data_IF_962932316206
#
_entry.id   IF_962932316206
#
_cell.length_a   1.000
_cell.length_b   1.000
_cell.length_c   1.000
_cell.angle_alpha   90.00
_cell.angle_beta   90.00
_cell.angle_gamma   90.00
#
_symmetry.space_group_name_H-M   'P 1'
#
loop_
_entity.id
_entity.type
_entity.pdbx_description
1 polymer ?
#
# COMPACT_ATOMS: atom_id res chain seq x y z
N UNK A 1 77.54 14.52 -9.75
CA UNK A 1 76.61 15.20 -9.43
C UNK A 1 75.24 15.27 -8.46
N UNK A 2 75.44 14.31 -7.07
CA UNK A 2 75.44 15.18 -5.61
C UNK A 2 74.49 15.94 -5.39
N UNK A 3 74.07 14.92 -4.46
CA UNK A 3 73.05 14.84 -2.68
C UNK A 3 71.65 15.84 -3.48
N UNK A 4 70.54 15.57 -2.38
CA UNK A 4 70.76 14.64 -1.64
C UNK A 4 68.89 13.99 -0.94
N UNK A 5 69.28 13.12 -0.42
CA UNK A 5 68.08 12.45 0.47
C UNK A 5 67.38 13.08 1.24
N UNK A 6 66.49 14.07 1.73
CA UNK A 6 65.96 13.41 3.07
C UNK A 6 64.21 12.65 3.45
N UNK A 7 64.36 11.77 4.28
CA UNK A 7 63.48 10.84 4.91
C UNK A 7 63.01 12.07 5.70
N UNK A 8 61.73 12.25 6.11
CA UNK A 8 61.38 12.55 7.33
C UNK A 8 59.86 11.19 7.40
N UNK A 9 59.49 10.09 8.14
CA UNK A 9 58.94 9.45 8.22
C UNK A 9 57.23 9.98 9.61
N UNK A 10 56.29 9.07 10.03
CA UNK A 10 55.42 9.32 11.03
C UNK A 10 54.31 10.28 10.89
N UNK A 11 52.91 9.84 10.75
CA UNK A 11 52.26 9.05 11.72
C UNK A 11 51.00 9.10 11.33
N UNK A 12 49.94 7.84 11.18
CA UNK A 12 48.91 7.60 10.99
C UNK A 12 47.49 8.93 11.37
N UNK A 13 46.15 8.69 10.56
CA UNK A 13 45.21 8.52 11.13
C UNK A 13 44.19 8.62 10.37
N UNK A 14 43.26 8.03 10.03
CA UNK A 14 41.22 8.21 9.42
C UNK A 14 41.53 8.79 7.96
N UNK A 15 40.64 6.88 7.16
CA UNK A 15 39.91 7.19 6.51
C UNK A 15 38.81 7.89 6.88
N UNK A 16 38.13 9.10 5.86
CA UNK A 16 36.95 9.40 6.17
C UNK A 16 36.81 10.31 4.70
N UNK A 17 36.41 9.32 3.60
CA UNK A 17 35.65 9.92 2.72
C UNK A 17 34.31 10.50 3.12
N UNK A 18 34.19 11.99 3.14
CA UNK A 18 33.52 12.94 3.15
C UNK A 18 33.24 12.87 1.68
N UNK A 19 32.39 12.05 1.01
CA UNK A 19 31.68 12.23 -0.49
C UNK A 19 30.74 13.97 0.22
N UNK A 20 31.56 14.91 0.22
CA UNK A 20 30.21 16.12 -0.18
C UNK A 20 29.11 15.63 -1.30
N UNK A 21 27.93 15.46 -0.66
CA UNK A 21 27.06 15.43 -1.60
C UNK A 21 27.23 16.70 -2.20
N UNK A 22 27.62 16.98 -3.55
CA UNK A 22 27.12 17.87 -4.25
C UNK A 22 25.59 17.77 -4.36
N UNK A 23 25.48 19.27 -4.71
CA UNK A 23 23.67 19.45 -4.77
C UNK A 23 23.50 19.27 -6.48
N UNK A 24 23.97 18.35 -6.90
CA UNK A 24 23.53 17.97 -8.18
C UNK A 24 21.89 17.03 -8.03
N UNK A 25 21.34 18.11 -7.45
CA UNK A 25 19.50 17.56 -7.35
C UNK A 25 18.70 17.51 -9.12
N UNK A 26 18.93 16.33 -9.47
CA UNK A 26 18.42 16.89 -10.69
C UNK A 26 17.05 17.09 -10.92
N UNK A 27 17.17 17.90 -12.06
CA UNK A 27 16.45 18.94 -12.30
C UNK A 27 14.93 18.13 -12.16
N UNK A 28 13.85 18.90 -11.79
CA UNK A 28 12.68 18.08 -11.28
C UNK A 28 11.89 18.81 -12.47
N UNK A 29 11.56 18.00 -13.86
CA UNK A 29 10.85 18.52 -14.59
C UNK A 29 9.06 18.08 -14.14
N UNK A 30 7.96 18.15 -14.67
CA UNK A 30 6.68 17.96 -14.23
C UNK A 30 5.86 19.22 -14.54
N UNK A 31 4.39 18.94 -14.87
CA UNK A 31 3.32 19.46 -14.75
C UNK A 31 2.79 18.50 -13.57
N UNK A 32 1.87 19.50 -13.03
CA UNK A 32 0.74 19.40 -11.66
C UNK A 32 -0.40 19.53 -12.29
N UNK A 33 -1.31 18.52 -12.16
CA UNK A 33 -2.75 19.04 -11.85
C UNK A 33 -3.78 18.25 -11.24
N UNK A 34 -4.73 18.88 -10.46
CA UNK A 34 -5.05 18.24 -9.74
C UNK A 34 -7.15 19.18 -9.59
N UNK A 35 -7.69 18.97 -10.11
CA UNK A 35 -9.71 19.37 -9.86
C UNK A 35 -9.60 19.20 -8.81
N UNK A 36 -9.95 20.17 -7.59
CA UNK A 36 -10.59 20.17 -6.40
C UNK A 36 -12.41 20.71 -5.95
N UNK A 37 -13.36 20.04 -6.22
CA UNK A 37 -14.60 20.77 -5.76
C UNK A 37 -14.22 21.16 -4.47
N UNK A 38 -14.87 22.43 -4.19
CA UNK A 38 -14.63 23.17 -2.96
C UNK A 38 -15.44 22.46 -1.63
N UNK A 39 -14.42 23.05 -0.30
CA UNK A 39 -15.12 23.06 0.85
C UNK A 39 -13.52 23.31 1.55
N UNK A 40 -14.34 24.82 2.71
CA UNK A 40 -14.12 24.79 3.85
C UNK A 40 -12.88 24.94 4.07
N UNK A 41 -11.79 26.32 3.25
CA UNK A 41 -10.74 26.88 3.68
C UNK A 41 -9.54 26.23 3.51
N UNK A 42 -9.49 25.15 2.49
CA UNK A 42 -8.21 24.43 1.87
C UNK A 42 -7.76 25.27 0.74
N UNK A 43 -6.41 25.71 0.74
CA UNK A 43 -5.87 26.42 -0.36
C UNK A 43 -4.99 25.32 -0.67
N UNK A 44 -5.65 25.46 -2.34
CA UNK A 44 -4.32 24.27 -3.49
C UNK A 44 -3.26 25.99 -4.07
N UNK A 45 -2.22 24.86 -3.97
CA UNK A 45 -1.01 25.46 -4.75
C UNK A 45 -0.75 24.66 -6.68
N UNK A 46 -0.97 25.13 -7.12
CA UNK A 46 -0.35 24.09 -8.73
C UNK A 46 1.33 25.12 -8.48
N UNK A 47 2.12 23.89 -8.71
CA UNK A 47 3.70 24.18 -9.06
C UNK A 47 4.02 23.65 -9.98
N UNK A 48 4.09 24.76 -11.37
CA UNK A 48 4.74 24.49 -12.62
C UNK A 48 6.25 24.42 -12.52
N UNK A 49 6.85 23.53 -13.01
CA UNK A 49 8.04 23.33 -13.11
C UNK A 49 8.49 23.27 -14.68
N UNK A 50 8.77 25.08 -14.80
CA UNK A 50 9.45 25.22 -16.58
C UNK A 50 10.84 25.21 -16.21
N UNK A 51 11.64 24.93 -17.40
CA UNK A 51 12.70 24.98 -17.46
C UNK A 51 13.55 26.00 -17.33
N UNK A 52 13.18 26.93 -17.20
CA UNK A 52 13.62 28.36 -17.60
C UNK A 52 13.62 29.85 -16.59
N UNK A 53 12.33 29.38 -15.27
CA UNK A 53 11.47 30.24 -14.70
C UNK A 53 11.63 30.06 -12.70
N UNK A 54 12.31 30.39 -11.92
CA UNK A 54 12.26 29.87 -10.40
C UNK A 54 10.61 30.37 -9.97
N UNK A 55 9.89 31.01 -11.51
CA UNK A 55 7.92 31.74 -10.60
C UNK A 55 6.61 30.48 -10.53
N UNK A 56 6.47 30.16 -9.54
CA UNK A 56 5.32 29.27 -9.61
C UNK A 56 4.20 29.63 -9.41
N UNK A 57 2.68 29.38 -9.75
CA UNK A 57 1.74 30.33 -10.45
C UNK A 57 0.61 29.07 -9.36
N UNK A 58 0.67 30.03 -7.97
CA UNK A 58 -0.12 29.08 -7.02
C UNK A 58 -1.73 30.47 -7.36
N UNK A 59 -2.95 29.37 -7.26
CA UNK A 59 -3.94 29.72 -7.46
C UNK A 59 -5.14 29.32 -6.44
N UNK A 60 -5.19 30.50 -5.57
CA UNK A 60 -5.88 30.40 -4.66
C UNK A 60 -7.35 30.82 -4.78
N UNK A 61 -8.71 29.11 -4.80
CA UNK A 61 -9.60 29.91 -4.48
C UNK A 61 -10.81 29.44 -3.59
N UNK A 62 -10.75 30.53 -2.67
CA UNK A 62 -11.37 30.58 -1.44
C UNK A 62 -10.99 31.97 -0.77
N UNK A 63 -12.15 32.70 -0.03
CA UNK A 63 -11.86 33.97 0.52
C UNK A 63 -11.47 34.16 1.94
N UNK A 64 -10.23 33.61 1.80
CA UNK A 64 -9.10 35.03 2.67
C UNK A 64 -8.14 34.79 2.39
N UNK A 65 -7.15 34.96 1.79
CA UNK A 65 -5.77 35.64 1.44
C UNK A 65 -5.29 35.86 0.28
N UNK A 66 -5.39 37.24 -0.17
CA UNK A 66 -5.59 37.91 -1.41
C UNK A 66 -3.82 38.33 -1.73
N UNK A 67 -3.83 36.92 -2.19
CA UNK A 67 -2.28 36.81 -2.90
C UNK A 67 -2.37 36.31 -3.95
N UNK A 68 -2.19 36.65 -5.04
CA UNK A 68 -2.03 36.16 -6.18
C UNK A 68 -1.48 34.81 -7.27
N UNK A 69 0.20 35.39 -6.41
CA UNK A 69 1.00 34.91 -6.82
C UNK A 69 1.62 34.51 -5.79
N UNK A 70 2.79 33.29 -5.18
CA UNK A 70 3.96 33.09 -4.66
C UNK A 70 5.29 32.67 -5.14
N UNK A 71 6.22 32.92 -4.54
CA UNK A 71 7.58 32.33 -5.24
C UNK A 71 7.85 31.12 -4.11
N UNK A 72 7.92 29.89 -4.60
CA UNK A 72 8.56 28.86 -3.81
C UNK A 72 10.07 29.05 -3.96
N UNK A 73 10.86 29.37 -2.65
CA UNK A 73 12.45 28.82 -2.14
C UNK A 73 13.11 28.30 -2.03
N UNK A 74 13.89 27.38 -2.96
CA UNK A 74 14.43 26.05 -1.96
C UNK A 74 15.72 26.51 -0.99
N UNK A 75 15.75 26.23 0.26
CA UNK A 75 16.71 27.10 1.00
C UNK A 75 17.64 25.85 1.09
N UNK A 76 17.57 24.62 1.20
CA UNK A 76 18.17 23.14 1.29
C UNK A 76 17.48 21.94 1.41
N UNK A 77 18.12 21.26 1.21
CA UNK A 77 17.79 19.64 1.37
C UNK A 77 16.03 19.30 2.59
N UNK A 78 15.97 20.26 3.14
CA UNK A 78 15.07 19.98 4.06
C UNK A 78 13.75 21.57 4.92
N UNK A 79 14.39 22.16 4.07
CA UNK A 79 13.59 23.51 4.19
C UNK A 79 12.91 24.51 2.42
N UNK A 80 12.39 25.02 2.61
CA UNK A 80 11.63 25.76 1.78
C UNK A 80 11.09 26.84 2.28
N UNK A 81 11.12 27.99 1.55
CA UNK A 81 10.21 29.42 2.18
C UNK A 81 9.33 29.52 0.68
N UNK A 82 7.95 29.81 0.94
CA UNK A 82 7.07 30.22 0.03
C UNK A 82 6.92 32.15 0.47
N UNK A 83 7.53 32.35 -0.42
CA UNK A 83 7.41 34.16 -0.72
C UNK A 83 6.14 34.42 -1.58
N UNK A 84 5.18 35.23 -0.68
CA UNK A 84 3.77 35.78 -1.56
C UNK A 84 4.38 37.28 -1.49
N UNK A 85 3.59 37.39 -2.87
CA UNK A 85 3.63 38.53 -3.81
C UNK A 85 3.34 40.35 -2.40
N UNK A 86 2.74 39.35 -1.76
CA UNK A 86 2.37 40.65 -0.43
C UNK A 86 3.80 40.88 0.28
N UNK A 87 5.13 40.08 0.03
CA UNK A 87 5.95 40.31 1.10
C UNK A 87 6.24 38.87 2.57
N UNK A 88 5.20 38.29 2.38
CA UNK A 88 4.93 37.45 3.46
C UNK A 88 5.66 36.08 3.10
N UNK A 89 6.52 35.54 4.22
CA UNK A 89 7.39 34.75 3.79
C UNK A 89 7.06 33.45 5.23
N UNK A 90 6.49 32.42 4.34
CA UNK A 90 6.28 31.60 4.91
C UNK A 90 7.04 30.37 4.78
N UNK A 91 7.83 30.32 6.15
CA UNK A 91 8.97 29.12 6.53
C UNK A 91 8.10 27.72 6.32
N UNK A 92 8.80 26.91 5.47
CA UNK A 92 8.33 25.10 5.12
C UNK A 92 9.27 23.97 5.12
N UNK A 93 8.78 23.06 5.79
CA UNK A 93 10.04 21.81 6.20
C UNK A 93 9.64 20.81 4.65
N UNK A 94 10.77 20.55 4.01
CA UNK A 94 11.06 19.51 2.72
C UNK A 94 10.51 17.78 3.86
N UNK A 95 10.05 17.29 4.18
CA UNK A 95 9.91 15.77 4.63
C UNK A 95 9.92 14.77 3.67
N UNK A 96 11.04 14.07 3.80
CA UNK A 96 11.27 12.86 3.17
C UNK A 96 11.04 11.73 4.00
N UNK A 97 10.20 11.22 4.09
CA UNK A 97 10.05 9.58 4.69
C UNK A 97 9.62 8.86 3.35
N UNK A 98 8.93 9.13 2.29
CA UNK A 98 8.57 8.44 1.29
C UNK A 98 9.17 8.52 -0.58
N UNK A 99 9.40 7.93 -1.26
CA UNK A 99 9.46 8.41 -2.96
C UNK A 99 8.72 9.00 -3.26
N UNK A 100 7.65 9.86 -2.28
CA UNK A 100 7.18 11.17 -3.00
C UNK A 100 7.53 12.28 -1.90
N UNK A 101 8.17 13.42 -2.21
CA UNK A 101 8.62 14.50 -1.98
C UNK A 101 7.83 15.17 -1.33
N UNK A 102 7.53 15.91 0.03
CA UNK A 102 6.01 16.49 0.45
C UNK A 102 6.86 17.47 1.07
N UNK A 103 5.83 18.40 1.01
CA UNK A 103 6.04 19.89 1.52
C UNK A 103 5.39 20.38 2.57
N UNK A 104 5.81 20.34 3.86
CA UNK A 104 5.36 20.96 4.60
C UNK A 104 5.06 22.65 5.31
N UNK A 105 4.11 23.21 5.55
CA UNK A 105 3.84 23.95 6.23
C UNK A 105 3.33 24.09 7.53
N UNK A 106 3.98 24.56 8.96
CA UNK A 106 3.22 24.46 10.08
C UNK A 106 2.62 25.92 10.24
N UNK A 107 1.09 25.18 10.44
CA UNK A 107 0.09 26.35 10.87
C UNK A 107 0.24 26.40 12.56
N UNK A 108 -0.80 27.07 12.96
CA UNK A 108 -0.98 27.57 14.12
C UNK A 108 -1.96 25.96 14.72
N UNK A 109 -2.15 25.39 13.89
CA UNK A 109 -3.01 24.07 14.48
C UNK A 109 -2.76 22.43 14.05
N UNK A 110 -2.32 23.06 12.75
CA UNK A 110 -1.95 21.48 11.82
C UNK A 110 -0.77 21.50 10.47
N UNK A 111 -0.45 20.74 10.64
CA UNK A 111 0.63 20.28 9.30
C UNK A 111 0.07 20.78 8.03
N UNK A 112 0.19 21.30 6.68
CA UNK A 112 -0.69 20.88 5.81
C UNK A 112 1.29 20.41 5.13
N UNK A 113 0.68 19.35 4.80
CA UNK A 113 1.83 18.91 3.90
C UNK A 113 0.84 18.33 1.83
N UNK A 114 2.13 18.90 1.32
CA UNK A 114 1.54 18.69 -0.06
C UNK A 114 2.85 18.18 -1.18
N UNK A 115 2.05 17.11 -1.13
CA UNK A 115 2.73 15.77 -1.96
C UNK A 115 3.33 15.88 -3.19
N UNK A 116 4.46 15.48 -4.07
CA UNK A 116 4.71 16.15 -5.09
C UNK A 116 3.75 14.41 -6.03
N UNK A 117 2.94 15.02 -7.02
CA UNK A 117 2.00 14.28 -7.61
C UNK A 117 3.39 13.67 -8.92
N UNK A 118 3.89 12.57 -9.16
CA UNK A 118 4.64 12.12 -10.12
C UNK A 118 3.99 12.26 -11.08
N UNK A 119 4.65 12.77 -11.89
CA UNK A 119 3.62 13.52 -13.49
C UNK A 119 3.08 12.22 -14.46
N UNK A 120 3.72 11.02 -14.07
CA UNK A 120 3.67 10.08 -14.82
C UNK A 120 2.87 8.54 -14.09
N UNK A 121 2.65 8.87 -13.15
CA UNK A 121 1.20 8.24 -12.31
C UNK A 121 0.12 8.65 -12.69
N UNK A 122 -0.55 7.85 -13.60
CA UNK A 122 -2.14 8.13 -14.24
C UNK A 122 -2.79 7.28 -13.64
N UNK A 123 -2.31 6.12 -12.82
CA UNK A 123 -3.44 5.44 -12.61
C UNK A 123 -2.85 5.06 -11.31
N UNK A 124 -4.08 4.86 -9.88
CA UNK A 124 -3.57 3.94 -8.60
C UNK A 124 -4.38 3.13 -8.87
N UNK A 125 -4.59 1.60 -8.17
CA UNK A 125 -5.29 0.72 -7.69
C UNK A 125 -5.56 0.54 -6.03
N UNK A 126 -6.50 0.44 -6.00
CA UNK A 126 -7.08 0.17 -4.47
C UNK A 126 -7.16 -0.98 -4.48
N UNK A 127 -6.50 -1.86 -3.44
CA UNK A 127 -6.47 -2.76 -3.44
C UNK A 127 -7.92 -2.64 -1.50
N UNK A 128 -8.76 -3.14 -1.96
CA UNK A 128 -9.88 -3.39 -1.18
C UNK A 128 -9.66 -4.60 -0.30
N UNK A 129 -9.70 -4.89 1.00
CA UNK A 129 -9.12 -6.08 1.53
C UNK A 129 -9.59 -5.81 3.10
N UNK A 130 -9.98 -7.47 3.91
CA UNK A 130 -10.38 -7.03 5.01
C UNK A 130 -9.09 -7.60 6.12
N UNK A 131 -8.32 -7.28 6.96
CA UNK A 131 -7.70 -7.94 7.78
C UNK A 131 -8.48 -9.09 8.59
N UNK A 132 -8.23 -10.57 8.62
CA UNK A 132 -8.96 -11.39 8.50
C UNK A 132 -8.40 -12.04 10.07
N UNK A 133 -9.15 -11.94 10.67
CA UNK A 133 -8.49 -12.66 12.80
C UNK A 133 -9.30 -13.69 12.63
N UNK A 134 -9.34 -15.30 12.00
CA UNK A 134 -10.64 -16.33 12.54
C UNK A 134 -11.25 -16.24 14.13
N UNK A 135 -9.72 -16.41 14.58
CA UNK A 135 -9.99 -16.67 16.19
C UNK A 135 -9.86 -15.29 17.44
N UNK A 136 -10.26 -14.67 16.81
CA UNK A 136 -10.39 -12.67 17.24
C UNK A 136 -11.69 -12.13 16.80
N UNK A 137 -12.35 -11.49 17.70
CA UNK A 137 -13.66 -10.54 16.82
C UNK A 137 -12.71 -9.88 18.65
N UNK A 138 -13.17 -8.25 18.28
CA UNK A 138 -13.19 -7.45 19.76
C UNK A 138 -14.55 -7.25 20.04
N UNK A 139 -15.40 -8.75 20.98
CA UNK A 139 -16.40 -8.76 20.96
C UNK A 139 -16.51 -9.93 22.35
N UNK A 140 -16.61 -9.76 23.50
CA UNK A 140 -16.66 -10.20 24.71
C UNK A 140 -17.40 -12.00 25.02
N UNK A 141 -17.82 -12.39 23.73
CA UNK A 141 -18.68 -13.76 23.89
C UNK A 141 -17.86 -14.62 23.11
N UNK A 142 -18.13 -16.17 23.69
CA UNK A 142 -17.32 -17.49 23.07
C UNK A 142 -17.84 -17.47 21.77
N UNK A 143 -16.70 -18.44 20.77
CA UNK A 143 -17.45 -18.85 19.71
C UNK A 143 -16.79 -17.75 18.75
N UNK A 144 -16.02 -17.33 19.11
CA UNK A 144 -15.01 -16.35 17.89
C UNK A 144 -14.95 -16.95 16.38
N UNK A 145 -14.63 -17.93 15.97
CA UNK A 145 -14.53 -18.59 14.68
C UNK A 145 -15.30 -18.43 14.15
N UNK A 146 -16.91 -19.34 14.51
CA UNK A 146 -18.08 -19.56 14.11
C UNK A 146 -18.39 -18.17 13.48
N UNK A 147 -18.69 -17.21 14.74
CA UNK A 147 -18.94 -15.88 14.56
C UNK A 147 -18.44 -14.87 13.17
N UNK A 148 -16.97 -15.00 13.50
CA UNK A 148 -16.26 -14.37 12.33
C UNK A 148 -16.46 -14.59 10.76
N UNK A 149 -16.93 -16.23 10.54
CA UNK A 149 -16.88 -16.95 9.25
C UNK A 149 -18.37 -16.39 9.28
N UNK A 150 -19.15 -16.92 9.87
CA UNK A 150 -20.91 -15.76 9.75
C UNK A 150 -20.84 -14.54 8.66
N UNK A 151 -20.36 -13.92 9.85
CA UNK A 151 -20.44 -11.83 8.89
C UNK A 151 -20.14 -12.19 7.93
N UNK A 152 -18.51 -12.84 7.40
CA UNK A 152 -18.20 -12.44 6.32
C UNK A 152 -19.23 -13.75 4.95
N UNK A 153 -19.65 -14.77 5.52
CA UNK A 153 -20.39 -15.68 4.65
C UNK A 153 -21.57 -14.65 3.87
N UNK A 154 -22.26 -14.13 5.07
CA UNK A 154 -23.37 -13.62 5.13
C UNK A 154 -23.58 -12.11 4.84
N UNK A 155 -22.71 -11.24 5.79
CA UNK A 155 -22.56 -9.77 5.33
C UNK A 155 -21.88 -9.58 4.35
N UNK A 156 -20.26 -9.78 4.79
CA UNK A 156 -19.29 -9.17 3.74
C UNK A 156 -19.29 -9.44 2.42
N UNK A 157 -19.49 -10.81 2.10
CA UNK A 157 -19.22 -11.09 0.88
C UNK A 157 -20.46 -10.48 -0.01
N UNK A 158 -21.20 -10.79 0.66
CA UNK A 158 -22.58 -10.14 -0.67
C UNK A 158 -22.83 -8.64 -0.35
N UNK A 159 -22.39 -7.93 0.47
CA UNK A 159 -22.38 -6.24 0.28
C UNK A 159 -21.12 -6.37 -0.42
N UNK A 160 -20.09 -6.93 -1.06
CA UNK A 160 -18.81 -6.56 -1.81
C UNK A 160 -18.91 -6.73 -3.15
N UNK A 161 -19.91 -7.93 -3.28
CA UNK A 161 -20.65 -8.42 -4.57
C UNK A 161 -21.85 -7.19 -4.95
N UNK A 162 -22.24 -7.09 -4.26
CA UNK A 162 -23.68 -6.13 -4.53
C UNK A 162 -23.36 -4.20 -4.59
N UNK A 163 -21.59 -3.82 -3.90
CA UNK A 163 -21.65 -2.90 -4.51
C UNK A 163 -20.31 -2.77 -5.65
N UNK A 164 -19.75 -3.40 -6.05
CA UNK A 164 -19.30 -3.90 -6.89
C UNK A 164 -20.25 -3.82 -8.70
N UNK A 165 -21.32 -4.10 -8.38
CA UNK A 165 -22.62 -4.26 -9.06
C UNK A 165 -23.58 -2.59 -9.25
N UNK A 166 -23.49 -2.25 -8.06
CA UNK A 166 -23.70 -0.40 -8.04
C UNK A 166 -22.79 -0.32 -8.56
N UNK A 167 -21.28 0.10 -8.55
CA UNK A 167 -20.33 1.05 -8.97
C UNK A 167 -20.38 0.62 -10.48
N UNK A 168 -20.66 -0.31 -11.01
CA UNK A 168 -20.69 -0.52 -12.33
C UNK A 168 -21.71 0.42 -13.03
N UNK A 169 -22.98 -0.07 -11.88
CA UNK A 169 -23.50 0.60 -12.96
C UNK A 169 -24.16 2.36 -12.69
N UNK A 170 -23.63 2.96 -11.75
CA UNK A 170 -23.57 4.45 -11.64
C UNK A 170 -21.72 4.71 -12.41
N UNK A 171 -21.08 4.12 -12.61
CA UNK A 171 -19.64 4.81 -12.92
C UNK A 171 -19.51 3.66 -13.82
N UNK A 172 -19.66 3.06 -15.01
CA UNK A 172 -18.92 2.01 -16.21
C UNK A 172 -17.38 1.85 -15.89
N UNK A 173 -17.29 3.33 -16.24
CA UNK A 173 -15.67 2.74 -16.62
C UNK A 173 -14.58 2.98 -15.09
N UNK A 174 -15.45 2.88 -13.75
CA UNK A 174 -15.10 2.51 -12.35
C UNK A 174 -14.65 1.49 -11.61
N UNK A 175 -14.04 0.68 -11.07
CA UNK A 175 -14.07 -0.94 -11.19
C UNK A 175 -13.85 -0.95 -9.46
N UNK A 176 -15.09 -1.55 -8.65
CA UNK A 176 -14.52 -1.58 -7.43
C UNK A 176 -14.27 -3.42 -7.31
N UNK A 177 -13.09 -3.65 -6.34
CA UNK A 177 -12.44 -5.29 -6.45
C UNK A 177 -12.76 -5.51 -5.00
N UNK A 178 -12.96 -6.44 -4.26
CA UNK A 178 -12.86 -6.86 -3.07
C UNK A 178 -11.65 -7.96 -2.92
N UNK A 179 -10.56 -8.16 -2.67
CA UNK A 179 -10.01 -9.42 -2.01
C UNK A 179 -9.74 -9.75 -0.93
N UNK A 180 -9.91 -11.10 -0.86
CA UNK A 180 -9.77 -11.97 -0.10
C UNK A 180 -8.54 -12.79 0.45
N UNK A 181 -9.29 -13.86 1.21
CA UNK A 181 -8.54 -15.23 1.51
C UNK A 181 -9.22 -16.50 0.78
N UNK A 182 -7.96 -17.10 0.26
CA UNK A 182 -8.99 -18.12 -0.21
C UNK A 182 -9.25 -19.55 1.18
N UNK A 183 -8.46 -19.41 1.69
CA UNK A 183 -9.09 -20.29 2.74
C UNK A 183 -10.58 -19.74 3.15
N UNK A 184 -10.72 -18.62 2.96
CA UNK A 184 -12.20 -18.62 3.42
C UNK A 184 -13.27 -18.72 2.33
N UNK A 185 -13.09 -18.10 1.10
CA UNK A 185 -13.90 -18.34 0.60
C UNK A 185 -13.89 -19.93 0.08
N UNK A 186 -12.44 -21.01 -0.08
CA UNK A 186 -12.90 -22.65 0.06
C UNK A 186 -13.94 -22.45 1.16
N UNK A 187 -13.78 -22.22 1.98
CA UNK A 187 -14.95 -22.35 3.51
C UNK A 187 -16.45 -21.96 3.41
N UNK A 188 -16.61 -21.16 2.25
CA UNK A 188 -18.26 -20.80 1.92
C UNK A 188 -18.19 -21.43 0.95
N UNK A 189 -17.92 -22.12 0.09
CA UNK A 189 -18.44 -22.63 -1.39
C UNK A 189 -18.15 -24.20 -0.66
N UNK A 190 -18.07 -24.96 0.21
CA UNK A 190 -17.14 -26.20 0.83
C UNK A 190 -17.58 -25.71 2.29
N UNK A 191 -18.92 -25.62 2.65
CA UNK A 191 -19.21 -25.38 4.24
C UNK A 191 -19.33 -26.63 5.14
N UNK A 192 -18.77 -26.63 6.27
CA UNK A 192 -19.16 -27.85 6.74
C UNK A 192 -20.38 -27.51 7.74
N UNK A 193 -21.93 -28.08 7.15
CA UNK A 193 -22.88 -27.80 7.94
C UNK A 193 -23.54 -28.00 9.32
N UNK A 194 -22.35 -28.98 9.71
CA UNK A 194 -22.42 -29.78 11.09
C UNK A 194 -21.58 -28.95 12.15
N UNK A 195 -20.35 -27.99 11.46
CA UNK A 195 -19.73 -27.57 12.32
C UNK A 195 -19.83 -26.27 13.50
N UNK A 196 -19.32 -27.12 14.82
CA UNK A 196 -20.17 -26.58 15.88
C UNK A 196 -18.82 -26.12 16.61
N UNK A 197 -18.68 -25.32 16.81
CA UNK A 197 -17.28 -24.53 17.92
C UNK A 197 -18.25 -23.53 18.70
N UNK A 198 -17.47 -23.68 20.21
CA UNK A 198 -18.18 -23.24 21.45
C UNK A 198 -19.65 -23.03 21.70
N UNK A 199 -20.28 -23.86 21.07
CA UNK A 199 -21.73 -24.02 20.99
C UNK A 199 -22.22 -22.90 19.84
N UNK A 200 -21.78 -22.51 19.35
CA UNK A 200 -22.05 -21.52 17.75
C UNK A 200 -21.89 -22.59 17.16
N UNK A 201 -23.15 -22.69 16.15
CA UNK A 201 -23.08 -23.49 14.79
C UNK A 201 -22.42 -22.21 13.53
N UNK A 202 -21.95 -23.00 12.71
CA UNK A 202 -21.83 -22.24 11.44
C UNK A 202 -22.67 -22.45 10.20
N UNK A 203 -22.75 -20.99 9.58
CA UNK A 203 -24.26 -21.10 8.88
C UNK A 203 -23.60 -21.25 7.46
N UNK A 204 -24.34 -22.49 6.89
CA UNK A 204 -23.95 -22.21 5.66
C UNK A 204 -24.48 -21.32 4.50
N UNK A 205 -23.52 -20.88 3.76
CA UNK A 205 -24.37 -19.76 2.65
C UNK A 205 -25.65 -20.47 1.92
N UNK A 206 -26.93 -19.39 1.43
CA UNK A 206 -27.69 -20.50 1.07
C UNK A 206 -27.46 -20.74 -0.53
N UNK A 207 -28.30 -21.21 -1.25
CA UNK A 207 -27.94 -21.24 -2.53
C UNK A 207 -27.97 -19.66 -3.49
N UNK A 208 -29.21 -18.79 -3.46
CA UNK A 208 -28.47 -17.17 -3.78
C UNK A 208 -27.07 -16.56 -3.41
N UNK A 209 -26.81 -16.90 -2.30
CA UNK A 209 -25.63 -16.57 -1.74
C UNK A 209 -23.99 -16.90 -2.55
N UNK A 210 -24.29 -18.45 -2.88
CA UNK A 210 -23.43 -18.82 -3.64
C UNK A 210 -23.08 -18.63 -4.88
N UNK A 211 -25.13 -18.45 -5.65
CA UNK A 211 -24.48 -17.82 -6.72
C UNK A 211 -24.25 -16.54 -7.26
N UNK A 212 -24.55 -15.41 -6.25
CA UNK A 212 -23.98 -14.08 -5.97
C UNK A 212 -22.41 -14.07 -6.03
N UNK A 213 -21.60 -14.69 -5.55
CA UNK A 213 -20.63 -14.61 -4.82
C UNK A 213 -19.06 -15.64 -6.34
N UNK A 214 -20.28 -16.26 -7.02
CA UNK A 214 -19.89 -16.84 -7.59
C UNK A 214 -19.52 -16.27 -9.20
N UNK A 215 -20.87 -15.64 -9.24
CA UNK A 215 -21.06 -14.33 -10.58
C UNK A 215 -19.98 -13.24 -10.16
N UNK A 216 -20.13 -12.94 -8.31
CA UNK A 216 -19.14 -11.68 -8.45
C UNK A 216 -17.16 -12.09 -8.73
N UNK A 217 -17.06 -13.17 -8.15
CA UNK A 217 -15.75 -13.67 -9.03
C UNK A 217 -15.28 -13.88 -10.58
N UNK A 218 -16.62 -14.44 -11.14
CA UNK A 218 -16.81 -14.70 -12.89
C UNK A 218 -16.55 -13.13 -13.38
N UNK A 219 -16.83 -12.25 -13.14
CA UNK A 219 -17.25 -11.00 -13.22
C UNK A 219 -15.96 -9.76 -12.39
N UNK A 220 -15.02 -10.57 -11.64
CA UNK A 220 -13.87 -9.82 -11.12
C UNK A 220 -14.23 -8.85 -10.32
N UNK A 221 -15.15 -8.62 -9.78
CA UNK A 221 -15.78 -7.81 -8.57
C UNK A 221 -15.12 -8.49 -7.26
N UNK A 222 -15.08 -9.61 -7.07
CA UNK A 222 -14.33 -10.65 -5.79
C UNK A 222 -13.15 -11.08 -6.15
N UNK A 223 -11.71 -11.18 -5.49
CA UNK A 223 -10.62 -11.34 -5.90
C UNK A 223 -9.97 -12.27 -4.55
N UNK A 224 -9.00 -13.16 -4.79
CA UNK A 224 -8.03 -13.18 -3.65
C UNK A 224 -6.66 -13.58 -4.08
N UNK A 225 -5.65 -13.68 -2.46
CA UNK A 225 -4.02 -13.29 -2.97
C UNK A 225 -3.83 -14.73 -2.93
N UNK A 226 -2.75 -15.24 -3.14
CA UNK A 226 -2.09 -16.54 -3.05
C UNK A 226 -2.34 -17.49 -2.17
N UNK A 227 -1.71 -17.16 -1.28
CA UNK A 227 -1.79 -17.70 0.31
C UNK A 227 -3.18 -18.06 0.99
N UNK A 228 -3.00 -18.87 1.65
CA UNK A 228 -4.50 -19.55 2.36
C UNK A 228 -5.17 -17.96 2.98
N UNK A 229 -4.77 -17.50 4.11
CA UNK A 229 -4.85 -16.20 4.68
C UNK A 229 -3.65 -15.62 5.70
N UNK A 230 -4.13 -14.81 6.00
CA UNK A 230 -2.51 -14.45 7.29
C UNK A 230 -2.23 -15.39 7.91
N UNK A 231 -0.89 -15.78 7.12
CA UNK A 231 -0.01 -16.96 8.30
C UNK A 231 1.46 -16.67 8.76
N UNK A 232 1.53 -17.22 9.85
CA UNK A 232 2.94 -17.38 9.82
C UNK A 232 3.61 -18.51 9.48
N UNK A 233 4.32 -17.91 8.13
CA UNK A 233 5.13 -18.56 7.65
C UNK A 233 6.36 -19.52 8.26
N UNK A 234 6.64 -18.71 9.32
CA UNK A 234 7.71 -19.47 9.58
C UNK A 234 7.53 -20.52 10.74
N UNK A 235 6.33 -20.79 10.90
CA UNK A 235 5.25 -21.95 11.74
C UNK A 235 4.91 -23.34 10.40
N UNK A 236 5.27 -23.03 8.96
CA UNK A 236 5.03 -23.72 7.93
C UNK A 236 5.99 -24.99 7.49
N UNK A 237 5.91 -25.92 7.25
CA UNK A 237 6.58 -26.92 6.18
C UNK A 237 6.79 -26.76 5.15
N UNK A 238 7.16 -27.25 4.06
CA UNK A 238 6.60 -26.81 2.59
C UNK A 238 5.13 -27.60 2.55
N UNK A 239 4.69 -29.02 3.14
CA UNK A 239 3.41 -29.16 2.91
C UNK A 239 2.20 -28.40 3.05
N UNK A 240 2.58 -27.81 4.19
CA UNK A 240 1.90 -26.75 4.87
C UNK A 240 1.48 -25.24 3.83
N UNK A 241 2.74 -24.67 3.48
CA UNK A 241 2.96 -23.68 2.28
C UNK A 241 1.91 -24.34 1.16
N UNK A 242 2.57 -25.48 0.69
CA UNK A 242 1.78 -25.72 -0.46
C UNK A 242 0.56 -25.89 -0.46
N UNK A 243 -0.09 -26.43 0.27
CA UNK A 243 -1.45 -26.72 0.86
C UNK A 243 -2.08 -25.32 1.11
N UNK A 244 -1.44 -24.28 1.42
CA UNK A 244 -2.03 -23.07 1.32
C UNK A 244 -1.95 -22.56 -0.06
N UNK A 245 -1.53 -22.92 -0.70
CA UNK A 245 -1.42 -22.56 -2.16
C UNK A 245 -2.62 -22.96 -3.13
N UNK A 246 -2.46 -24.16 -2.58
CA UNK A 246 -3.33 -25.12 -3.41
C UNK A 246 -4.67 -24.68 -3.37
N UNK A 247 -5.06 -24.17 -2.33
CA UNK A 247 -6.31 -23.39 -2.44
C UNK A 247 -6.64 -22.33 -2.93
N UNK A 248 -6.03 -21.41 -3.22
CA UNK A 248 -5.79 -20.12 -4.56
C UNK A 248 -5.96 -20.80 -5.90
N UNK A 249 -5.12 -22.08 -6.27
CA UNK A 249 -5.28 -22.45 -7.92
C UNK A 249 -6.61 -23.06 -7.66
N UNK A 250 -7.09 -24.08 -6.80
CA UNK A 250 -7.97 -24.90 -6.72
C UNK A 250 -9.57 -23.71 -7.06
N UNK A 251 -9.68 -22.71 -6.22
CA UNK A 251 -10.55 -21.58 -6.63
C UNK A 251 -10.37 -21.01 -7.89
N UNK A 252 -9.07 -20.77 -8.56
CA UNK A 252 -8.84 -20.51 -9.69
C UNK A 252 -9.29 -21.24 -11.34
N UNK A 253 -9.04 -22.34 -10.39
CA UNK A 253 -9.62 -23.50 -11.82
C UNK A 253 -11.17 -23.74 -11.54
N UNK A 254 -11.94 -24.06 -10.45
CA UNK A 254 -13.40 -24.28 -10.41
C UNK A 254 -13.98 -22.94 -11.12
N UNK A 255 -13.44 -21.46 -11.26
CA UNK A 255 -14.33 -20.53 -11.69
C UNK A 255 -13.57 -19.99 -12.74
N UNK A 256 -12.45 -20.70 -13.49
CA UNK A 256 -12.00 -20.41 -14.65
C UNK A 256 -11.48 -18.64 -14.97
N UNK A 257 -11.02 -18.30 -13.50
CA UNK A 257 -10.24 -16.91 -13.56
C UNK A 257 -8.61 -17.31 -13.06
N UNK A 258 -7.95 -16.11 -13.81
CA UNK A 258 -6.44 -16.52 -13.53
C UNK A 258 -6.15 -16.78 -11.86
N UNK A 259 -4.62 -17.29 -11.85
CA UNK A 259 -4.10 -17.71 -10.64
C UNK A 259 -3.34 -16.79 -10.15
N UNK A 260 -3.79 -16.19 -8.76
CA UNK A 260 -3.24 -14.85 -8.37
C UNK A 260 -1.83 -15.50 -7.67
N UNK A 261 -0.72 -14.89 -7.90
CA UNK A 261 0.40 -15.06 -7.25
C UNK A 261 1.24 -14.17 -6.74
N UNK A 262 0.36 -13.28 -6.11
CA UNK A 262 1.18 -12.90 -4.88
C UNK A 262 0.88 -13.17 -3.71
N UNK A 263 1.25 -13.34 -3.05
CA UNK A 263 0.53 -13.17 -1.26
C UNK A 263 0.75 -12.54 -0.35
N UNK A 264 0.13 -12.31 0.18
CA UNK A 264 -0.52 -11.17 1.38
C UNK A 264 -0.34 -11.74 2.72
N UNK A 265 0.21 -10.68 3.25
CA UNK A 265 0.68 -11.01 4.91
C UNK A 265 0.32 -9.79 5.77
N UNK A 266 -0.84 -9.67 6.43
CA UNK A 266 -0.93 -8.74 7.26
C UNK A 266 -0.97 -9.26 8.56
N UNK A 267 -0.10 -8.18 9.08
CA UNK A 267 -0.42 -8.52 10.87
C UNK A 267 0.48 -9.61 11.58
N UNK A 268 1.38 -9.93 10.40
CA UNK A 268 2.98 -11.08 10.77
C UNK A 268 3.68 -10.35 10.67
N UNK A 269 4.66 -10.74 12.18
CA UNK A 269 5.84 -9.48 11.82
C UNK A 269 7.13 -9.73 10.76
N UNK A 270 7.06 -11.40 9.68
CA UNK A 270 7.70 -11.14 8.98
C UNK A 270 7.54 -12.18 8.19
N UNK A 271 8.37 -12.97 6.76
CA UNK A 271 7.98 -13.86 6.42
C UNK A 271 9.42 -14.51 6.04
N UNK A 272 9.52 -15.91 6.56
CA UNK A 272 11.36 -16.29 6.24
C UNK A 272 11.74 -16.11 4.98
N UNK A 273 12.78 -15.56 4.67
CA UNK A 273 13.53 -15.71 3.47
C UNK A 273 13.50 -17.12 2.48
N UNK A 274 13.79 -18.53 3.63
CA UNK A 274 13.18 -19.52 3.04
C UNK A 274 12.16 -20.12 1.93
N UNK A 275 11.24 -19.27 2.15
CA UNK A 275 9.85 -19.57 1.26
C UNK A 275 9.92 -19.07 -0.10
N UNK A 276 11.20 -18.27 -0.54
CA UNK A 276 11.24 -17.37 -1.87
C UNK A 276 11.75 -18.40 -3.11
N UNK A 277 12.04 -19.81 -2.36
CA UNK A 277 12.38 -20.96 -2.96
C UNK A 277 11.45 -21.88 -3.66
N UNK A 278 10.44 -22.16 -2.51
CA UNK A 278 9.00 -22.61 -2.76
C UNK A 278 8.58 -21.93 -3.35
N UNK A 279 8.14 -20.78 -3.34
CA UNK A 279 7.12 -19.64 -4.17
C UNK A 279 7.47 -19.73 -5.42
N UNK A 280 9.04 -19.69 -5.50
CA UNK A 280 9.09 -19.49 -6.77
C UNK A 280 9.23 -20.90 -7.76
N UNK A 281 9.47 -22.03 -6.95
CA UNK A 281 9.23 -23.33 -7.71
C UNK A 281 7.67 -23.39 -8.04
N UNK A 282 6.90 -23.17 -6.83
CA UNK A 282 5.59 -23.60 -6.93
C UNK A 282 4.89 -23.02 -7.96
N UNK A 283 5.12 -21.55 -8.37
CA UNK A 283 4.32 -21.08 -9.26
C UNK A 283 4.98 -21.09 -10.40
N UNK A 284 6.32 -21.19 -10.81
CA UNK A 284 6.58 -21.51 -11.69
C UNK A 284 5.83 -22.38 -13.06
N UNK A 285 4.68 -23.26 -12.36
CA UNK A 285 3.77 -24.29 -13.40
C UNK A 285 2.79 -23.27 -13.55
N UNK A 286 2.06 -22.10 -12.82
CA UNK A 286 0.94 -21.51 -13.04
C UNK A 286 0.89 -19.98 -13.87
N UNK A 287 2.64 -19.02 -13.19
CA UNK A 287 2.58 -17.89 -13.36
C UNK A 287 3.49 -17.49 -14.56
N UNK A 288 3.47 -16.52 -15.55
CA UNK A 288 4.60 -16.48 -16.38
C UNK A 288 5.73 -15.04 -15.81
N UNK A 289 5.47 -14.87 -14.70
CA UNK A 289 5.96 -13.82 -13.80
C UNK A 289 6.50 -13.92 -12.62
N UNK A 290 7.28 -13.30 -12.11
CA UNK A 290 8.01 -13.99 -10.64
C UNK A 290 6.73 -13.81 -9.96
N UNK A 291 6.76 -14.70 -8.87
CA UNK A 291 6.28 -14.24 -7.53
C UNK A 291 6.20 -13.21 -7.17
N UNK A 292 4.83 -12.10 -6.37
CA UNK A 292 5.31 -11.00 -5.23
C UNK A 292 4.99 -11.46 -4.04
N UNK A 293 5.47 -10.85 -3.33
CA UNK A 293 5.01 -10.93 -1.53
C UNK A 293 4.69 -9.37 -1.28
N UNK A 294 3.61 -9.38 -0.09
CA UNK A 294 3.16 -7.66 -0.17
C UNK A 294 3.10 -8.34 1.82
N UNK A 295 4.00 -7.49 2.90
CA UNK A 295 3.74 -7.62 3.46
C UNK A 295 3.16 -6.56 4.51
N UNK A 296 2.35 -6.33 5.48
CA UNK A 296 2.24 -5.06 6.13
C UNK A 296 2.34 -5.94 7.98
N UNK A 297 2.94 -5.16 8.66
CA UNK A 297 2.86 -4.90 9.84
C UNK A 297 2.38 -3.26 10.47
N UNK A 298 1.80 -4.02 11.56
CA UNK A 298 1.22 -2.96 12.95
C UNK A 298 2.85 -1.95 14.15
N UNK A 299 1.87 -1.66 14.08
CA UNK A 299 2.99 -0.54 15.19
C UNK A 299 3.11 -1.05 16.12
N UNK A 300 3.12 -2.34 16.68
CA UNK A 300 3.70 -3.26 17.34
C UNK A 300 5.29 -3.87 16.90
N UNK A 301 5.33 -3.93 16.09
CA UNK A 301 6.89 -4.65 15.09
C UNK A 301 7.58 -2.81 14.53
N UNK A 302 9.06 -2.88 15.44
CA UNK A 302 9.98 -2.39 14.89
C UNK A 302 10.06 -2.31 12.98
N UNK A 303 9.93 -0.72 12.73
CA UNK A 303 10.25 -0.30 11.38
C UNK A 303 11.16 -0.97 10.44
N UNK A 304 11.09 -2.05 9.85
CA UNK A 304 12.19 -2.53 8.76
C UNK A 304 12.78 -1.08 7.89
N UNK A 305 14.13 -1.18 7.38
CA UNK A 305 14.76 -0.01 7.09
C UNK A 305 15.24 -1.02 5.85
N UNK A 306 14.28 -0.68 5.20
CA UNK A 306 13.97 -1.13 3.51
C UNK A 306 13.63 -0.57 2.70
N UNK A 307 13.84 -0.18 1.20
CA UNK A 307 13.42 0.42 0.28
C UNK A 307 11.76 0.45 0.14
N UNK A 308 11.60 1.68 0.39
CA UNK A 308 10.47 2.20 -0.03
C UNK A 308 9.76 1.65 -1.38
N UNK A 309 8.53 1.08 -1.57
CA UNK A 309 7.83 0.95 -2.88
C UNK A 309 8.29 -1.02 -3.32
N UNK A 310 8.30 -0.82 -4.14
CA UNK A 310 8.31 -2.00 -4.89
C UNK A 310 10.11 -2.65 -5.10
N UNK A 311 10.50 -3.80 -4.30
CA UNK A 311 12.17 -4.07 -4.32
C UNK A 311 11.64 -5.62 -4.86
N UNK A 312 13.57 -6.01 -5.60
CA UNK A 312 13.58 -7.89 -5.27
C UNK A 312 13.58 -8.45 -3.87
N UNK A 313 13.34 -9.38 -3.73
CA UNK A 313 13.77 -9.73 -2.36
C UNK A 313 14.01 -10.84 -2.55
N UNK A 314 15.70 -11.54 -2.34
CA UNK A 314 16.06 -12.78 -2.48
C UNK A 314 17.24 -13.02 -1.90
N UNK A 315 18.07 -14.41 -2.10
CA UNK A 315 19.39 -14.39 -2.24
C UNK A 315 19.83 -14.65 -2.87
N UNK A 316 20.02 -14.24 -4.33
CA UNK A 316 20.45 -13.77 -5.69
C UNK A 316 19.48 -13.06 -6.86
N UNK A 317 20.51 -13.06 -8.02
CA UNK A 317 19.26 -12.43 -8.94
C UNK A 317 18.41 -13.08 -9.39
N UNK A 318 18.88 -14.64 -9.61
CA UNK A 318 17.84 -15.86 -9.30
C UNK A 318 16.65 -16.05 -8.76
N UNK A 319 16.87 -16.22 -7.57
CA UNK A 319 16.51 -16.35 -6.56
C UNK A 319 15.47 -15.21 -5.79
N UNK A 320 15.01 -15.14 -6.16
CA UNK A 320 14.16 -13.69 -5.63
C UNK A 320 12.73 -13.79 -5.92
N UNK A 321 11.63 -12.54 -5.42
CA UNK A 321 10.34 -12.57 -5.22
C UNK A 321 10.18 -10.73 -5.51
N UNK A 322 9.14 -10.43 -6.18
CA UNK A 322 9.04 -9.06 -6.13
C UNK A 322 8.44 -8.88 -4.55
N UNK A 323 8.35 -7.78 -3.68
CA UNK A 323 8.45 -7.31 -2.69
C UNK A 323 7.84 -5.81 -2.17
N UNK A 324 6.91 -5.85 -1.76
CA UNK A 324 6.76 -4.69 -1.22
C UNK A 324 6.50 -5.14 0.23
N UNK A 325 6.20 -3.65 1.28
CA UNK A 325 6.67 -3.73 2.63
C UNK A 325 6.11 -2.44 3.03
N UNK A 326 5.03 -3.15 3.82
CA UNK A 326 3.98 -1.48 4.27
C UNK A 326 4.02 -1.42 5.80
N UNK A 327 5.31 -0.58 6.18
CA UNK A 327 5.14 0.08 7.37
C UNK A 327 4.30 0.24 8.56
N UNK A 328 3.56 0.38 9.52
CA UNK A 328 2.59 0.53 9.89
C UNK A 328 0.90 -0.01 9.37
N UNK A 329 1.33 -0.59 8.02
CA UNK A 329 0.53 -0.84 7.00
C UNK A 329 -0.34 -2.13 6.99
N UNK A 330 -1.42 -2.11 8.11
CA UNK A 330 -2.46 -2.35 7.16
C UNK A 330 -3.69 -1.21 8.24
N UNK A 331 -4.08 0.05 7.80
CA UNK A 331 -4.84 0.98 7.91
C UNK A 331 -6.35 1.01 9.34
N UNK A 332 -5.94 1.87 9.96
CA UNK A 332 -7.25 1.55 10.94
C UNK A 332 -8.48 1.51 10.16
N UNK A 333 -9.67 1.44 10.69
CA UNK A 333 -11.42 0.95 10.04
C UNK A 333 -11.08 2.43 9.29
N UNK A 334 -11.90 2.48 8.11
CA UNK A 334 -12.41 3.34 7.34
C UNK A 334 -13.13 4.62 8.81
N UNK A 335 -12.69 5.74 7.94
CA UNK A 335 -13.22 6.77 8.97
C UNK A 335 -14.73 7.58 8.95
N UNK A 336 -15.40 8.06 9.49
CA UNK A 336 -16.41 8.09 9.34
C UNK A 336 -17.29 9.29 8.27
N UNK A 337 -16.10 9.86 7.64
CA UNK A 337 -16.30 10.71 6.66
C UNK A 337 -15.57 10.85 5.24
N UNK A 338 -16.39 11.22 3.77
CA UNK A 338 -15.40 11.21 2.70
C UNK A 338 -14.02 12.35 2.81
N UNK A 339 -14.34 13.40 3.78
CA UNK A 339 -13.11 13.97 4.30
C UNK A 339 -12.45 13.64 5.15
N UNK A 340 -12.65 12.73 6.13
CA UNK A 340 -11.76 11.64 7.01
C UNK A 340 -11.76 10.18 6.71
N UNK A 341 -11.19 9.60 5.25
CA UNK A 341 -12.38 8.01 4.91
C UNK A 341 -11.38 7.39 6.08
N UNK A 342 -10.32 7.46 6.68
CA UNK A 342 -9.95 6.51 7.18
C UNK A 342 -9.26 5.09 6.74
N UNK A 343 -9.02 3.97 6.30
CA UNK A 343 -8.70 3.01 6.22
C UNK A 343 -8.23 2.41 4.81
N UNK A 344 -7.54 4.14 4.13
CA UNK A 344 -6.73 3.95 3.28
C UNK A 344 -5.19 4.24 3.97
N UNK A 345 -4.32 3.13 3.23
CA UNK A 345 -2.74 3.74 3.85
C UNK A 345 -2.22 4.27 2.64
N UNK A 346 -2.12 5.99 2.90
CA UNK A 346 -1.72 7.07 1.69
C UNK A 346 -0.03 6.89 2.16
N UNK A 347 0.25 7.21 3.28
CA UNK A 347 1.84 6.83 3.62
C UNK A 347 2.45 5.68 3.40
N UNK A 348 1.89 4.37 2.83
CA UNK A 348 2.46 3.26 2.58
C UNK A 348 2.50 3.11 1.08
N UNK A 349 1.72 4.18 0.15
CA UNK A 349 1.19 3.94 -1.30
C UNK A 349 2.81 3.59 -2.24
N UNK A 350 2.66 2.35 -2.51
CA UNK A 350 3.45 1.58 -3.64
C UNK A 350 3.43 2.40 -5.00
N UNK A 351 4.07 3.25 -4.94
CA UNK A 351 4.68 3.69 -6.72
C UNK A 351 5.37 3.48 -7.59
N UNK A 352 5.21 2.56 -8.65
CA UNK A 352 5.68 1.96 -9.94
C UNK A 352 6.10 3.36 -10.72
N UNK A 353 7.02 4.25 -11.03
CA UNK A 353 6.68 5.48 -11.81
C UNK A 353 6.85 5.04 -13.29
N UNK A 354 8.02 3.74 -13.71
CA UNK A 354 8.73 3.32 -14.68
C UNK A 354 7.14 2.86 -15.65
N UNK A 355 5.86 2.24 -14.74
CA UNK A 355 4.69 2.22 -15.28
C UNK A 355 3.47 2.80 -15.56
N UNK A 356 3.79 3.96 -14.62
CA UNK A 356 2.84 4.94 -14.85
C UNK A 356 1.74 4.90 -13.59
N UNK A 357 2.21 3.61 -12.49
CA UNK A 357 0.54 2.93 -11.27
C UNK A 357 1.50 3.66 -10.27
N UNK A 358 0.39 3.41 -9.26
CA UNK A 358 0.41 3.52 -7.88
C UNK A 358 0.04 2.23 -7.37
N UNK A 359 0.12 1.59 -5.94
CA UNK A 359 -1.03 0.51 -5.43
C UNK A 359 -1.24 1.50 -3.83
N UNK A 360 -2.98 1.07 -3.78
CA UNK A 360 -3.14 2.34 -2.28
C UNK A 360 -3.53 0.53 -1.82
N UNK A 361 -3.54 0.36 -0.23
CA UNK A 361 -4.18 -0.50 0.13
C UNK A 361 -5.33 0.04 1.30
N UNK A 362 -6.59 -0.37 1.03
CA UNK A 362 -7.86 0.09 1.57
C UNK A 362 -8.02 -1.20 2.32
N UNK A 363 -7.86 -1.28 3.23
CA UNK A 363 -8.16 -1.76 4.28
C UNK A 363 -9.21 -1.83 5.62
N UNK A 364 -9.87 -3.05 6.05
CA UNK A 364 -10.41 -2.89 7.67
C UNK A 364 -10.12 -3.68 8.33
N UNK A 365 -9.53 -3.01 9.79
CA UNK A 365 -8.90 -3.80 11.00
C UNK A 365 -9.84 -4.86 11.29
N UNK A 366 -9.26 -6.14 11.98
CA UNK A 366 -9.99 -6.95 12.93
C UNK A 366 -11.05 -7.39 12.66
N UNK A 367 -11.86 -7.99 11.16
CA UNK A 367 -12.74 -8.45 10.81
C UNK A 367 -14.19 -7.54 11.43
N UNK A 368 -13.76 -5.80 10.97
CA UNK A 368 -14.74 -4.62 11.09
C UNK A 368 -15.37 -4.41 9.72
#
# INVERSE_FOLDING_TARGET
MFIGILFIIITCVGVSAKNKILADVPQLDGYYHMPILGNGNQYVFNIDWSHTYNRYLVTVTGQSLAWATATLNIINETSVNLVCDNGMNLPGIIKYPTNLPSICWPTSKDFTCWNRLLSNITRIHVINMNHLDVGYNGIPTTGFINNILNIYFHQYFPRAAILAEQIRRISPDDSFVYTTHPWLLSMFFNCPSNLILAGIKLQCPSNDELDLIERAIRTGAITWHAGAMNMQYEWMDERALNLSLDLSVSLAKRFHVPVPCVVSVRDVPGVPIAIIRSLNQYFSQYCSYKPMITVGVNAAVTNFDIPNGLFRWGTSDDLNVLATWHSFGYPNNPGSTYTNPGGLALDDLVIIPQVGVGLAFAFRTDNQ
#
